data_IF_135124758013
#
_entry.id   IF_135124758013
#
_cell.length_a   1.000
_cell.length_b   1.000
_cell.length_c   1.000
_cell.angle_alpha   90.00
_cell.angle_beta   90.00
_cell.angle_gamma   90.00
#
_symmetry.space_group_name_H-M   'P 1'
#
loop_
_entity.id
_entity.type
_entity.pdbx_description
1 polymer ?
#
# COMPACT_ATOMS: atom_id res chain seq x y z
N UNK A 1 -21.54 15.74 19.75
CA UNK A 1 -20.59 14.30 19.61
C UNK A 1 -19.35 14.58 19.26
N UNK A 2 -18.14 13.94 19.85
CA UNK A 2 -17.01 13.73 19.20
C UNK A 2 -17.00 12.90 18.38
N UNK A 3 -16.29 13.36 16.83
CA UNK A 3 -16.67 12.84 15.93
C UNK A 3 -15.55 11.21 16.13
N UNK A 4 -16.06 10.51 15.97
CA UNK A 4 -15.09 9.10 15.85
C UNK A 4 -14.17 9.24 14.88
N UNK A 5 -13.11 9.39 14.62
CA UNK A 5 -12.00 9.33 13.23
C UNK A 5 -11.79 7.89 13.81
N UNK A 6 -12.23 7.16 12.41
CA UNK A 6 -11.84 5.97 12.24
C UNK A 6 -10.23 5.81 12.08
N UNK A 7 -9.29 5.29 11.50
CA UNK A 7 -8.13 5.04 11.65
C UNK A 7 -7.03 6.38 11.81
N UNK A 8 -6.81 5.87 13.02
CA UNK A 8 -6.06 6.48 14.57
C UNK A 8 -4.45 6.37 14.08
N UNK A 9 -4.17 4.76 13.74
CA UNK A 9 -2.90 4.20 13.90
C UNK A 9 -2.43 3.64 12.41
N UNK A 10 -3.60 3.48 11.31
CA UNK A 10 -2.77 2.81 9.94
C UNK A 10 -2.93 3.40 9.06
N UNK A 11 -2.90 4.67 8.98
CA UNK A 11 -2.69 5.68 7.99
C UNK A 11 -0.84 6.75 8.05
N UNK A 12 -0.79 7.15 6.71
CA UNK A 12 0.57 7.99 6.23
C UNK A 12 0.06 8.89 5.40
N UNK A 13 0.43 10.02 6.64
CA UNK A 13 0.25 11.81 5.99
C UNK A 13 1.13 11.76 4.49
N UNK A 14 0.82 11.79 3.65
CA UNK A 14 1.50 12.49 2.05
C UNK A 14 1.49 13.89 2.02
N UNK A 15 0.83 14.78 2.87
CA UNK A 15 0.51 16.04 2.14
C UNK A 15 1.69 16.56 2.12
N UNK A 16 1.27 17.65 1.45
CA UNK A 16 2.66 19.23 1.27
C UNK A 16 2.39 20.13 0.97
N UNK A 17 2.76 21.51 1.14
CA UNK A 17 2.73 22.58 1.12
C UNK A 17 1.31 22.79 -0.10
N UNK A 18 1.47 22.08 -0.97
CA UNK A 18 0.93 22.23 -2.31
C UNK A 18 -0.97 21.80 -2.17
N UNK A 19 -0.97 20.72 -1.02
CA UNK A 19 -2.51 19.83 -0.44
C UNK A 19 -1.75 18.76 0.00
N UNK A 20 -3.21 18.22 0.27
CA UNK A 20 -3.22 17.57 1.33
C UNK A 20 -3.56 16.16 0.93
N UNK A 21 -3.19 14.54 1.11
CA UNK A 21 -3.00 13.97 1.01
C UNK A 21 -2.58 12.38 1.89
N UNK A 22 -3.51 11.39 2.03
CA UNK A 22 -3.24 10.50 2.98
C UNK A 22 -3.59 8.98 2.79
N UNK A 23 -2.64 8.40 2.92
CA UNK A 23 -2.66 6.30 2.70
C UNK A 23 -2.83 5.92 3.57
N UNK A 24 -4.31 5.36 3.57
CA UNK A 24 -4.52 4.24 4.69
C UNK A 24 -3.91 2.90 4.64
N UNK A 25 -4.09 2.05 5.34
CA UNK A 25 -3.43 0.76 5.09
C UNK A 25 -4.22 -0.56 5.98
N UNK A 26 -4.18 -1.29 5.60
CA UNK A 26 -4.55 -2.61 5.82
C UNK A 26 -4.06 -3.22 7.42
N UNK A 27 -4.32 -3.60 8.28
CA UNK A 27 -3.81 -3.64 9.82
C UNK A 27 -3.34 -5.17 9.29
N UNK A 28 -3.72 -6.03 8.19
CA UNK A 28 -3.11 -7.08 8.16
C UNK A 28 -2.01 -7.28 6.98
N UNK A 29 -2.90 -6.94 5.52
CA UNK A 29 -1.78 -7.37 4.59
C UNK A 29 -0.87 -6.19 4.17
N UNK A 30 -0.83 -5.26 5.13
CA UNK A 30 -0.47 -4.04 4.25
C UNK A 30 -0.72 -3.00 3.00
N UNK A 31 -1.66 -3.22 2.69
CA UNK A 31 -2.11 -2.63 1.42
C UNK A 31 -2.52 -1.45 1.47
N UNK A 32 -2.15 -0.60 0.71
CA UNK A 32 -2.82 0.94 0.80
C UNK A 32 -3.50 1.41 0.02
N UNK A 33 -4.28 2.22 0.80
CA UNK A 33 -5.31 3.23 -0.34
C UNK A 33 -5.31 4.60 -0.13
N UNK A 34 -4.84 5.21 -1.69
CA UNK A 34 -4.72 6.39 -1.13
C UNK A 34 -6.11 7.25 -1.69
N UNK A 35 -6.44 8.21 -0.90
CA UNK A 35 -7.11 9.50 -0.82
C UNK A 35 -7.05 10.10 -2.41
N UNK A 36 -7.85 10.73 -2.52
CA UNK A 36 -8.40 12.05 -3.56
C UNK A 36 -7.07 12.85 -2.86
N UNK A 37 -6.31 13.86 -3.71
CA UNK A 37 -5.52 14.90 -3.82
C UNK A 37 -6.37 16.29 -3.41
N UNK A 38 -6.31 16.54 -2.47
CA UNK A 38 -7.15 18.25 -2.02
C UNK A 38 -6.38 19.07 -1.85
N UNK A 39 -6.47 19.94 -2.93
CA UNK A 39 -5.66 21.48 -2.75
C UNK A 39 -6.01 21.74 -1.54
N UNK A 40 -4.86 22.60 -1.45
CA UNK A 40 -4.92 23.67 0.13
C UNK A 40 -5.05 24.92 -0.92
N UNK A 41 -6.29 25.84 -0.78
CA UNK A 41 -6.41 26.59 -1.50
C UNK A 41 -5.91 28.26 0.08
N UNK A 42 -5.63 27.29 1.07
CA UNK A 42 -5.51 28.80 1.68
C UNK A 42 -3.92 29.19 1.66
N UNK A 43 -3.36 27.93 1.65
CA UNK A 43 -1.65 27.88 1.28
C UNK A 43 -1.17 28.70 -0.08
N UNK A 44 -2.00 28.45 -0.95
CA UNK A 44 -1.54 29.21 -2.38
C UNK A 44 -2.38 30.58 -2.12
N UNK A 45 -3.39 31.13 -1.37
CA UNK A 45 -3.69 32.56 -1.57
C UNK A 45 -3.07 33.55 -0.37
N UNK A 46 -2.27 33.28 0.32
CA UNK A 46 -1.65 34.07 1.43
C UNK A 46 -0.62 34.66 0.57
N UNK A 47 0.14 33.51 -0.25
CA UNK A 47 1.27 33.90 -1.20
C UNK A 47 1.42 35.09 -1.98
N UNK A 48 -0.22 35.32 -2.50
CA UNK A 48 -0.46 36.28 -3.67
C UNK A 48 -0.49 37.82 -2.57
N UNK A 49 -1.34 37.76 -1.42
CA UNK A 49 -1.65 38.47 -0.51
C UNK A 49 -0.53 39.65 0.27
N UNK A 50 0.69 38.67 0.64
CA UNK A 50 1.68 38.92 1.28
C UNK A 50 2.22 39.77 0.57
N UNK A 51 2.15 40.11 -0.91
CA UNK A 51 2.69 41.11 -1.65
C UNK A 51 2.69 42.49 -1.70
N UNK A 52 1.73 43.09 -0.76
CA UNK A 52 1.36 44.09 -1.21
C UNK A 52 0.97 45.43 0.11
N UNK A 53 1.11 44.77 1.58
CA UNK A 53 1.52 45.40 2.82
C UNK A 53 2.80 45.27 3.56
N UNK A 54 3.75 45.82 2.73
CA UNK A 54 4.90 45.51 3.26
C UNK A 54 5.29 47.11 3.92
N UNK A 55 4.95 48.04 3.71
CA UNK A 55 5.09 49.37 4.39
C UNK A 55 3.72 49.79 5.80
N UNK A 56 4.55 49.99 6.83
CA UNK A 56 4.29 50.62 8.24
C UNK A 56 4.37 49.75 8.95
N UNK A 57 5.83 50.51 9.99
CA UNK A 57 6.51 50.06 11.25
C UNK A 57 5.84 48.86 12.27
N UNK A 58 6.65 47.95 12.75
CA UNK A 58 6.17 47.14 13.84
C UNK A 58 6.16 45.70 13.63
N UNK A 59 7.31 45.41 13.48
CA UNK A 59 7.59 44.12 12.62
C UNK A 59 7.95 42.97 13.28
N UNK A 60 8.39 42.93 14.67
CA UNK A 60 8.66 41.92 15.44
C UNK A 60 7.46 40.90 15.95
N UNK A 61 6.13 41.70 16.82
CA UNK A 61 5.31 41.11 17.38
C UNK A 61 4.23 40.47 15.70
N UNK A 62 4.33 41.29 14.88
CA UNK A 62 3.34 40.98 13.75
C UNK A 62 3.82 39.41 13.23
N UNK A 63 5.52 39.12 13.26
CA UNK A 63 5.68 37.78 12.44
C UNK A 63 5.70 36.67 12.79
N UNK A 64 5.48 36.78 14.35
CA UNK A 64 4.92 35.88 15.30
C UNK A 64 3.60 35.34 15.78
N UNK A 65 2.71 36.23 15.43
CA UNK A 65 1.10 36.38 15.40
C UNK A 65 0.51 35.74 14.26
N UNK A 66 1.32 36.22 12.72
CA UNK A 66 0.88 35.93 11.72
C UNK A 66 1.50 34.22 11.52
N UNK A 67 2.95 33.94 11.63
CA UNK A 67 3.15 32.65 11.45
C UNK A 67 2.00 31.38 12.79
N UNK A 68 2.27 31.82 13.95
CA UNK A 68 0.78 31.35 14.40
C UNK A 68 -0.40 31.05 14.22
N UNK A 69 -0.83 32.12 13.27
CA UNK A 69 -2.22 31.84 12.86
C UNK A 69 -2.30 31.25 11.24
N UNK A 70 -0.96 30.97 10.76
CA UNK A 70 -0.60 30.10 9.48
C UNK A 70 -0.90 28.54 9.69
N UNK A 71 0.10 28.65 11.50
CA UNK A 71 0.01 27.14 11.35
C UNK A 71 -0.85 26.53 11.88
N UNK A 72 -1.72 27.17 13.08
CA UNK A 72 -3.54 27.23 13.33
C UNK A 72 -4.46 26.63 12.09
N UNK A 73 -4.32 27.83 10.51
CA UNK A 73 -5.43 27.43 9.82
C UNK A 73 -4.89 26.08 9.11
N UNK A 74 -3.73 25.81 9.06
CA UNK A 74 -2.87 24.69 8.48
C UNK A 74 -2.98 23.62 8.74
N UNK A 75 -3.38 23.87 10.22
CA UNK A 75 -3.58 22.43 10.76
C UNK A 75 -5.36 22.18 10.86
N UNK A 76 -6.00 23.00 11.00
CA UNK A 76 -7.41 23.15 10.76
C UNK A 76 -7.52 22.65 9.45
N UNK A 77 -7.01 22.98 8.50
CA UNK A 77 -7.50 22.18 7.46
C UNK A 77 -6.85 20.93 6.73
N UNK A 78 -5.88 20.60 7.56
CA UNK A 78 -5.57 19.43 7.25
C UNK A 78 -6.47 18.05 8.07
N UNK A 79 -6.38 18.92 9.28
CA UNK A 79 -7.69 17.69 10.22
C UNK A 79 -9.13 17.56 9.34
N UNK A 80 -9.27 19.04 9.10
CA UNK A 80 -10.87 18.40 7.73
C UNK A 80 -10.59 17.45 6.55
N UNK A 81 -9.18 17.63 6.17
CA UNK A 81 -8.94 17.27 4.57
C UNK A 81 -8.63 15.57 4.82
N UNK A 82 -8.16 15.24 6.55
CA UNK A 82 -8.27 14.29 7.19
C UNK A 82 -9.26 13.60 7.73
N UNK A 83 -10.17 14.22 7.90
CA UNK A 83 -11.74 13.59 7.94
C UNK A 83 -12.43 13.15 7.09
N UNK A 84 -12.13 14.26 5.39
CA UNK A 84 -12.44 13.96 4.44
C UNK A 84 -12.36 12.93 3.47
N UNK A 85 -10.84 12.49 3.67
CA UNK A 85 -10.14 11.72 3.37
C UNK A 85 -10.62 10.23 3.90
N UNK A 86 -11.01 10.08 5.52
CA UNK A 86 -11.46 9.33 5.66
C UNK A 86 -12.71 8.83 5.62
N UNK A 87 -13.57 9.55 5.07
CA UNK A 87 -14.68 9.34 5.40
C UNK A 87 -14.71 8.33 3.80
N UNK A 88 -13.74 9.29 2.68
CA UNK A 88 -14.15 8.48 1.70
C UNK A 88 -13.97 7.21 1.21
N UNK A 89 -12.36 6.98 1.70
CA UNK A 89 -11.70 5.68 2.34
C UNK A 89 -12.41 4.42 2.83
N UNK A 90 -12.90 5.02 3.88
CA UNK A 90 -14.04 4.31 5.09
C UNK A 90 -14.54 3.02 4.52
N UNK A 91 -15.45 3.05 3.11
CA UNK A 91 -16.22 2.30 2.33
C UNK A 91 -15.72 1.11 1.82
N UNK A 92 -14.19 1.07 1.96
CA UNK A 92 -12.83 -0.05 1.49
C UNK A 92 -12.50 -0.69 2.85
N UNK A 93 -13.08 -0.50 3.46
CA UNK A 93 -12.54 -1.12 4.74
C UNK A 93 -13.59 -1.59 5.78
N UNK A 94 -13.59 -2.74 6.78
CA UNK A 94 -14.23 -2.98 7.58
C UNK A 94 -13.48 -3.38 8.78
N UNK A 95 -14.22 -2.87 9.86
CA UNK A 95 -13.60 -3.11 11.14
C UNK A 95 -13.75 -4.28 11.64
N UNK A 96 -13.06 -5.16 12.13
CA UNK A 96 -13.16 -6.31 13.11
C UNK A 96 -13.76 -6.21 14.27
N UNK A 97 -14.89 -6.81 14.58
CA UNK A 97 -15.47 -6.98 15.86
C UNK A 97 -15.05 -6.95 17.40
N UNK A 98 -13.76 -8.10 16.30
CA UNK A 98 -13.02 -8.90 18.52
C UNK A 98 -11.95 -7.81 17.79
N UNK A 99 -10.59 -7.81 17.28
CA UNK A 99 -10.09 -7.26 17.63
C UNK A 99 -9.72 -5.92 17.07
N UNK A 100 -10.67 -5.03 16.72
CA UNK A 100 -11.08 -3.69 15.89
C UNK A 100 -10.26 -3.47 14.83
N UNK A 101 -9.21 -4.17 14.61
CA UNK A 101 -8.41 -3.99 13.53
C UNK A 101 -9.49 -3.53 12.14
N UNK A 102 -8.56 -2.26 11.63
CA UNK A 102 -9.09 -1.81 10.48
C UNK A 102 -8.56 -2.74 8.94
N UNK A 103 -9.66 -3.28 8.10
CA UNK A 103 -9.03 -4.36 7.47
C UNK A 103 -9.87 -4.20 5.89
N UNK A 104 -8.85 -4.51 5.11
CA UNK A 104 -9.65 -4.75 3.28
C UNK A 104 -10.90 -5.47 3.49
N UNK A 105 -11.06 -5.23 2.27
CA UNK A 105 -12.28 -7.00 1.86
C UNK A 105 -11.53 -8.29 1.88
N UNK A 106 -10.23 -8.06 1.24
CA UNK A 106 -9.35 -9.31 1.19
C UNK A 106 -9.36 -10.13 1.87
N UNK A 107 -9.14 -8.88 3.46
CA UNK A 107 -9.00 -9.70 5.23
C UNK A 107 -10.07 -9.63 5.73
N UNK A 108 -10.74 -9.68 5.32
CA UNK A 108 -12.53 -9.46 5.91
C UNK A 108 -13.70 -10.52 5.67
N UNK A 109 -13.56 -11.64 6.70
CA UNK A 109 -14.31 -13.04 6.32
C UNK A 109 -16.09 -12.32 6.85
N UNK A 110 -16.65 -12.07 5.53
CA UNK A 110 -17.67 -11.16 5.41
C UNK A 110 -19.15 -12.05 6.28
N UNK A 111 -18.93 -13.83 6.01
CA UNK A 111 -19.80 -14.62 6.55
C UNK A 111 -19.63 -14.57 8.21
N UNK A 112 -18.60 -14.17 8.98
CA UNK A 112 -18.40 -13.85 10.21
C UNK A 112 -18.35 -13.00 10.73
N UNK A 113 -18.54 -11.96 9.80
CA UNK A 113 -18.14 -10.44 10.15
C UNK A 113 -17.00 -9.91 11.57
N UNK A 114 -15.59 -11.00 10.87
CA UNK A 114 -14.29 -10.63 11.77
C UNK A 114 -13.14 -10.84 10.31
N UNK A 115 -12.12 -9.93 11.02
CA UNK A 115 -10.86 -10.33 10.26
C UNK A 115 -10.77 -11.39 10.01
N UNK A 116 -10.20 -11.99 8.93
CA UNK A 116 -8.84 -13.60 8.74
C UNK A 116 -8.24 -13.82 9.70
N UNK A 117 -7.76 -13.78 10.24
CA UNK A 117 -6.83 -13.39 11.54
C UNK A 117 -7.74 -14.37 12.46
N UNK A 118 -9.10 -13.23 13.11
CA UNK A 118 -10.06 -13.69 14.07
C UNK A 118 -11.13 -14.99 13.65
N UNK A 119 -11.14 -14.99 12.32
CA UNK A 119 -11.54 -16.30 11.86
C UNK A 119 -11.25 -16.45 10.41
N UNK A 120 -10.48 -17.26 10.15
CA UNK A 120 -9.87 -17.62 8.94
C UNK A 120 -11.23 -18.22 8.27
N UNK A 121 -11.03 -17.88 6.34
CA UNK A 121 -12.21 -18.84 5.69
C UNK A 121 -11.41 -20.25 5.59
N UNK A 122 -11.96 -21.08 6.18
CA UNK A 122 -11.80 -22.64 6.61
C UNK A 122 -11.77 -23.30 4.77
N UNK A 123 -12.63 -22.73 3.97
CA UNK A 123 -12.58 -22.97 2.76
C UNK A 123 -11.81 -23.15 1.78
N UNK A 124 -11.63 -21.45 1.69
CA UNK A 124 -10.02 -21.35 0.81
C UNK A 124 -8.87 -21.62 1.58
N UNK A 125 -8.92 -21.82 2.87
CA UNK A 125 -7.12 -22.34 3.50
C UNK A 125 -7.60 -23.88 3.52
N UNK A 126 -8.61 -24.90 2.91
CA UNK A 126 -8.77 -26.15 3.05
C UNK A 126 -8.26 -26.55 1.36
N UNK A 127 -8.59 -25.44 0.31
CA UNK A 127 -8.26 -25.60 -0.83
C UNK A 127 -6.98 -24.97 -1.34
N UNK A 128 -6.09 -24.11 -0.31
CA UNK A 128 -4.81 -24.03 -0.68
C UNK A 128 -4.37 -25.18 -0.37
N UNK A 129 -4.43 -25.83 1.01
CA UNK A 129 -3.85 -27.00 1.15
C UNK A 129 -3.85 -28.15 0.35
N UNK A 130 -4.52 -28.52 -0.05
CA UNK A 130 -5.10 -29.18 -1.20
C UNK A 130 -4.58 -29.19 -2.84
N UNK A 131 -4.30 -27.95 -3.19
CA UNK A 131 -3.74 -27.39 -4.01
C UNK A 131 -1.72 -27.44 -3.68
N UNK A 132 -1.34 -27.30 -2.65
CA UNK A 132 -0.34 -27.35 -2.48
C UNK A 132 -0.01 -29.09 -2.20
N UNK A 133 -0.91 -29.87 -1.57
CA UNK A 133 -0.61 -31.95 -1.83
C UNK A 133 -0.22 -31.20 -2.76
N UNK A 134 -1.40 -31.27 -4.13
CA UNK A 134 -1.20 -31.49 -5.50
C UNK A 134 0.21 -30.94 -5.91
N UNK A 135 0.81 -29.93 -6.27
CA UNK A 135 1.68 -29.47 -6.49
C UNK A 135 2.79 -30.85 -5.85
N UNK A 136 3.29 -30.73 -4.65
CA UNK A 136 3.95 -31.69 -3.99
C UNK A 136 4.49 -33.32 -4.81
N UNK A 137 2.69 -33.72 -4.84
CA UNK A 137 3.00 -34.72 -5.66
C UNK A 137 3.51 -34.88 -7.10
N UNK A 138 2.81 -33.46 -7.88
CA UNK A 138 3.57 -33.21 -9.09
C UNK A 138 5.11 -33.05 -9.01
N UNK A 139 5.40 -32.58 -8.41
CA UNK A 139 7.02 -32.53 -8.06
C UNK A 139 7.78 -33.59 -7.57
N UNK A 140 7.45 -34.42 -6.65
CA UNK A 140 8.14 -35.53 -6.52
C UNK A 140 7.34 -36.98 -7.44
N UNK A 141 6.80 -36.69 -8.50
CA UNK A 141 6.31 -37.57 -9.70
C UNK A 141 7.17 -37.05 -11.01
N UNK A 142 7.25 -36.12 -11.36
CA UNK A 142 8.29 -35.43 -12.30
C UNK A 142 10.12 -35.36 -11.65
N UNK A 143 10.47 -35.43 -10.14
CA UNK A 143 11.54 -36.45 -9.88
C UNK A 143 11.93 -37.56 -10.05
N UNK A 144 10.96 -38.43 -10.17
CA UNK A 144 11.11 -40.16 -10.39
C UNK A 144 10.78 -40.11 -12.20
N UNK A 145 10.62 -39.39 -12.58
CA UNK A 145 9.79 -39.77 -13.74
C UNK A 145 11.80 -39.07 -14.46
N UNK A 146 12.32 -39.70 -15.00
CA UNK A 146 13.64 -39.17 -15.82
C UNK A 146 13.46 -38.78 -17.25
N UNK A 147 12.81 -37.69 -16.95
CA UNK A 147 12.46 -36.64 -18.43
C UNK A 147 13.84 -36.50 -19.09
N UNK A 148 14.75 -36.53 -18.82
CA UNK A 148 16.00 -36.61 -19.19
C UNK A 148 16.86 -38.06 -19.36
N UNK A 149 15.88 -39.22 -19.89
CA UNK A 149 16.65 -40.30 -19.99
C UNK A 149 17.93 -40.24 -21.50
N UNK A 150 18.60 -39.08 -21.50
CA UNK A 150 19.19 -38.90 -22.49
C UNK A 150 20.85 -38.23 -21.78
N UNK A 151 22.17 -38.85 -21.93
CA UNK A 151 23.43 -37.75 -21.69
C UNK A 151 23.05 -36.65 -22.62
N UNK A 152 22.89 -35.78 -21.77
CA UNK A 152 23.70 -34.50 -22.64
C UNK A 152 24.69 -34.51 -22.68
N UNK A 153 25.42 -34.73 -22.22
CA UNK A 153 26.71 -34.72 -22.70
C UNK A 153 27.13 -35.83 -24.19
N UNK A 154 26.33 -36.65 -24.21
CA UNK A 154 26.47 -37.23 -25.57
C UNK A 154 26.35 -36.97 -26.74
N UNK A 155 25.25 -35.56 -26.71
CA UNK A 155 24.81 -34.85 -27.69
C UNK A 155 25.97 -34.32 -28.47
N UNK A 156 26.90 -34.74 -29.19
CA UNK A 156 27.90 -34.19 -30.23
C UNK A 156 26.81 -33.12 -31.05
N UNK A 157 27.22 -31.93 -30.74
CA UNK A 157 26.91 -30.73 -31.68
C UNK A 157 27.98 -30.61 -32.55
N UNK A 158 26.98 -30.86 -33.67
CA UNK A 158 27.91 -30.71 -34.81
C UNK A 158 28.02 -29.28 -35.15
N UNK A 159 28.86 -28.78 -35.70
CA UNK A 159 29.26 -27.32 -36.18
C UNK A 159 28.81 -27.22 -37.33
N UNK A 160 27.75 -26.06 -37.14
CA UNK A 160 27.34 -25.35 -38.49
C UNK A 160 27.56 -25.35 -40.00
N UNK A 161 29.12 -24.66 -39.58
CA UNK A 161 29.73 -24.13 -40.71
C UNK A 161 30.70 -25.28 -40.94
N UNK A 162 31.08 -26.32 -40.21
CA UNK A 162 32.09 -27.78 -41.01
C UNK A 162 31.49 -29.00 -40.50
N UNK A 163 30.99 -29.20 -40.36
CA UNK A 163 30.04 -30.47 -39.67
C UNK A 163 30.89 -31.36 -38.84
N UNK A 164 32.01 -30.71 -38.14
CA UNK A 164 32.77 -31.36 -37.22
C UNK A 164 32.05 -31.69 -36.16
N UNK A 165 32.01 -32.88 -35.18
CA UNK A 165 31.82 -33.24 -34.08
C UNK A 165 32.42 -31.73 -32.92
N UNK A 166 31.97 -30.77 -32.15
CA UNK A 166 32.40 -30.05 -31.00
C UNK A 166 32.13 -31.02 -30.01
N UNK A 167 33.11 -31.56 -29.25
CA UNK A 167 33.12 -32.15 -27.89
C UNK A 167 33.27 -31.86 -26.80
N UNK A 168 32.59 -31.57 -25.78
CA UNK A 168 32.34 -30.93 -24.56
C UNK A 168 33.53 -30.66 -23.59
N UNK A 169 34.56 -30.52 -24.32
CA UNK A 169 35.86 -30.63 -23.74
C UNK A 169 37.20 -29.81 -23.59
N UNK A 170 36.57 -28.26 -23.98
CA UNK A 170 36.92 -27.15 -24.32
C UNK A 170 36.08 -25.77 -24.15
N UNK A 171 35.63 -25.59 -23.18
CA UNK A 171 35.73 -24.38 -22.42
C UNK A 171 36.45 -24.54 -20.89
#
# INVERSE_FOLDING_TARGET
MPGFTPFTSNYQDLSTNQGYQFEFRCDICQSGYRSEWQKNLLGTGASILGGASSVIGGLWGARNAAQSAQDITDRAGRDKALEKASNEIMPLFHRCTRCNNWVDETCFNKARGLCVNCAPNLAAEMEAERSSVELSQMREAMSTQKVFSGDVSARATECPSCGKPVGSEKF
#
